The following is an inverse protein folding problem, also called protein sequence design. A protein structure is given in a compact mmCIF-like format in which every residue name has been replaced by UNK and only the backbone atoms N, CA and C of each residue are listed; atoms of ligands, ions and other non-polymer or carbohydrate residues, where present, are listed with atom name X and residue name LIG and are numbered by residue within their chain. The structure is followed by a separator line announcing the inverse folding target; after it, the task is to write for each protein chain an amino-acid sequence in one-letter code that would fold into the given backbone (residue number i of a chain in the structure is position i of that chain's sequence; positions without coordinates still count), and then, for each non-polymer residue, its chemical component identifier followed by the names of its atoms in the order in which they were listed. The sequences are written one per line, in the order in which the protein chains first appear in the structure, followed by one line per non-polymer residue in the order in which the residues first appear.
data_IF_371940077762
#
_entry.id   IF_371940077762
#
_cell.length_a   1.000
_cell.length_b   1.000
_cell.length_c   1.000
_cell.angle_alpha   90.00
_cell.angle_beta   90.00
_cell.angle_gamma   90.00
#
_symmetry.space_group_name_H-M   'P 1'
#
loop_
_entity.id
_entity.type
_entity.pdbx_description
1 polymer ?
#
# COMPACT_ATOMS: atom_id res chain seq x y z
N UNK A 1 -5.45 5.93 -8.66
CA UNK A 1 -7.63 6.44 -8.23
C UNK A 1 -7.48 6.59 -6.38
N UNK A 2 -7.26 5.29 -5.48
CA UNK A 2 -7.25 5.71 -4.34
C UNK A 2 -6.21 6.41 -3.61
N UNK A 3 -5.07 6.98 -3.85
CA UNK A 3 -4.03 8.37 -2.92
C UNK A 3 -5.00 9.41 -4.10
N UNK A 4 -5.46 9.22 -5.19
CA UNK A 4 -5.51 10.46 -5.55
C UNK A 4 -7.32 11.23 -4.95
N UNK A 5 -7.90 10.58 -5.12
CA UNK A 5 -9.17 10.75 -4.21
C UNK A 5 -8.75 11.39 -2.63
N UNK A 6 -8.32 10.07 -2.37
CA UNK A 6 -8.06 10.41 -0.65
C UNK A 6 -7.69 11.88 -0.51
N UNK A 7 -6.53 12.69 -1.55
CA UNK A 7 -5.85 13.70 -1.81
C UNK A 7 -7.09 14.91 -2.05
N UNK A 8 -7.56 15.11 -2.68
CA UNK A 8 -8.48 15.71 -2.85
C UNK A 8 -9.69 15.57 -1.92
N UNK A 9 -10.20 14.69 -1.27
CA UNK A 9 -11.20 14.73 -0.33
C UNK A 9 -10.63 15.32 0.82
N UNK A 10 -8.91 15.19 1.12
CA UNK A 10 -8.56 15.74 2.61
C UNK A 10 -8.86 17.49 2.05
N UNK A 11 -8.33 17.73 0.95
CA UNK A 11 -8.29 19.39 0.94
C UNK A 11 -9.65 19.24 0.24
N UNK A 12 -10.95 18.84 0.21
CA UNK A 12 -12.13 19.42 0.51
C UNK A 12 -12.21 19.72 1.84
N UNK A 13 -12.14 18.21 2.65
CA UNK A 13 -12.58 18.41 4.24
C UNK A 13 -12.14 19.75 4.45
N UNK A 14 -10.76 20.62 4.09
CA UNK A 14 -10.53 21.70 4.74
C UNK A 14 -10.71 22.80 4.12
N UNK A 15 -12.22 23.38 3.08
CA UNK A 15 -12.14 23.92 2.28
C UNK A 15 -11.56 24.63 1.05
N UNK A 16 -10.47 23.42 0.58
CA UNK A 16 -9.76 23.96 -0.14
C UNK A 16 -10.12 23.38 -1.68
N UNK A 17 -9.77 23.86 -2.93
CA UNK A 17 -10.26 23.29 -4.11
C UNK A 17 -9.94 22.16 -4.88
N UNK A 18 -10.18 21.51 -5.44
CA UNK A 18 -9.57 20.09 -5.91
C UNK A 18 -8.25 20.00 -6.54
N UNK A 19 -7.85 21.27 -7.01
CA UNK A 19 -6.49 22.39 -7.70
C UNK A 19 -5.82 22.94 -6.71
N UNK A 20 -5.93 22.90 -5.56
CA UNK A 20 -4.72 23.24 -4.72
C UNK A 20 -3.42 22.88 -4.29
N UNK A 21 -3.60 21.45 -4.98
CA UNK A 21 -2.36 20.82 -4.92
C UNK A 21 -1.82 19.95 -6.30
N UNK A 22 -0.86 20.14 -7.05
CA UNK A 22 -0.40 19.48 -8.39
C UNK A 22 -0.03 17.91 -7.82
N UNK A 23 -0.87 16.79 -8.65
CA UNK A 23 -0.92 15.56 -8.55
C UNK A 23 0.10 14.83 -9.29
N UNK A 24 1.44 14.47 -9.25
CA UNK A 24 1.95 13.68 -10.16
C UNK A 24 2.58 12.58 -9.89
N UNK A 25 2.48 11.30 -10.84
CA UNK A 25 2.78 10.09 -10.78
C UNK A 25 4.23 10.18 -10.45
N UNK A 26 4.69 9.41 -9.64
CA UNK A 26 6.26 9.04 -9.43
C UNK A 26 6.18 7.22 -8.88
N UNK A 27 7.02 6.58 -9.71
CA UNK A 27 7.12 5.40 -9.54
C UNK A 27 7.56 4.83 -8.12
N UNK A 28 6.91 3.28 -7.18
CA UNK A 28 6.95 3.55 -5.67
C UNK A 28 8.69 3.92 -5.11
N UNK A 29 9.66 2.88 -5.80
CA UNK A 29 11.25 3.12 -5.58
C UNK A 29 11.63 4.19 -5.45
N UNK A 30 11.55 5.42 -6.38
CA UNK A 30 11.60 6.82 -6.51
C UNK A 30 10.80 7.59 -5.57
N UNK A 31 9.66 7.74 -5.03
CA UNK A 31 9.22 8.51 -3.84
C UNK A 31 10.24 9.03 -3.35
N UNK A 32 10.86 8.26 -2.13
CA UNK A 32 11.48 8.71 -1.66
C UNK A 32 12.67 9.88 -1.99
N UNK A 33 13.06 9.53 -2.72
CA UNK A 33 14.41 9.99 -3.97
C UNK A 33 13.72 11.64 -4.23
N UNK A 34 12.41 11.27 -5.17
CA UNK A 34 11.66 12.48 -5.23
C UNK A 34 11.40 13.46 -4.26
N UNK A 35 10.97 13.50 -3.17
CA UNK A 35 10.67 13.69 -1.98
C UNK A 35 12.13 14.82 -1.13
N UNK A 36 12.89 13.91 -1.40
CA UNK A 36 14.44 14.43 -0.62
C UNK A 36 14.93 15.01 -1.63
N UNK A 37 14.89 14.97 -2.81
CA UNK A 37 15.32 16.31 -4.02
C UNK A 37 14.70 17.12 -3.85
N UNK A 38 13.46 17.66 -3.23
CA UNK A 38 12.65 18.50 -3.18
C UNK A 38 11.94 19.14 -4.72
N UNK A 39 11.98 17.65 -5.69
CA UNK A 39 10.69 17.88 -6.81
C UNK A 39 9.10 17.70 -6.71
N UNK A 40 9.04 17.39 -5.26
CA UNK A 40 7.67 17.52 -4.28
C UNK A 40 7.80 17.95 -3.00
N UNK A 41 6.50 18.00 -2.82
CA UNK A 41 6.04 18.98 -1.30
C UNK A 41 6.00 17.76 -0.54
N UNK A 42 5.30 17.01 -0.96
CA UNK A 42 4.29 15.81 -0.21
C UNK A 42 4.71 14.48 -1.17
N UNK A 43 5.11 12.97 -0.68
CA UNK A 43 4.87 12.20 -0.81
C UNK A 43 3.80 11.27 -0.45
N UNK A 44 2.74 10.97 -1.32
CA UNK A 44 1.57 9.90 -1.27
C UNK A 44 2.07 8.13 -1.21
N UNK A 45 2.12 8.09 -0.30
CA UNK A 45 2.34 6.25 -0.31
C UNK A 45 0.70 5.50 0.30
N UNK A 46 0.81 4.38 -0.76
CA UNK A 46 -0.28 3.34 -0.90
C UNK A 46 0.24 1.95 -0.02
N UNK A 47 -0.96 1.52 0.34
CA UNK A 47 -1.38 0.38 1.38
C UNK A 47 -0.01 -0.95 0.59
N UNK A 48 0.22 -0.90 -0.42
CA UNK A 48 0.77 -1.72 -1.26
C UNK A 48 2.41 -1.34 -0.94
N UNK A 49 2.38 -0.36 -0.28
CA UNK A 49 4.19 0.69 -0.50
C UNK A 49 4.52 0.92 1.54
N UNK A 50 3.37 0.52 2.09
CA UNK A 50 3.54 0.55 3.74
C UNK A 50 5.51 -0.15 3.91
N UNK A 51 5.92 -0.72 3.75
CA UNK A 51 7.14 -1.38 3.81
C UNK A 51 8.24 0.11 3.48
N UNK A 52 7.63 0.49 2.01
CA UNK A 52 8.03 1.53 1.77
C UNK A 52 8.69 3.44 2.60
N UNK A 53 7.13 3.02 3.02
CA UNK A 53 6.61 4.29 3.91
C UNK A 53 7.57 3.56 5.20
N UNK A 54 7.23 2.82 6.14
CA UNK A 54 8.55 2.41 7.28
C UNK A 54 9.72 3.17 6.73
N UNK A 55 10.18 2.48 5.69
CA UNK A 55 11.93 2.62 5.53
C UNK A 55 12.07 4.08 5.16
N UNK A 56 10.82 5.00 4.75
CA UNK A 56 11.09 6.47 4.40
C UNK A 56 11.09 7.19 6.10
N UNK A 57 10.32 6.52 6.89
CA UNK A 57 10.28 7.87 8.08
C UNK A 57 11.34 7.13 8.62
N UNK A 58 11.72 6.06 8.76
CA UNK A 58 13.35 5.58 9.54
C UNK A 58 14.10 6.06 9.34
N UNK A 59 14.20 6.76 8.38
CA UNK A 59 15.63 7.42 7.70
C UNK A 59 15.31 8.85 8.46
N UNK A 60 14.25 9.09 8.90
CA UNK A 60 14.19 10.23 9.14
C UNK A 60 14.11 11.63 8.39
N UNK A 61 13.62 12.64 9.03
CA UNK A 61 13.34 13.86 8.12
C UNK A 61 12.25 14.46 7.16
N UNK A 62 11.47 13.17 7.80
CA UNK A 62 9.93 13.52 7.36
C UNK A 62 9.02 13.51 8.29
N UNK A 63 7.55 14.02 7.98
CA UNK A 63 6.47 13.62 8.90
C UNK A 63 5.46 13.13 8.21
N UNK A 64 4.52 12.31 9.25
CA UNK A 64 3.17 12.35 8.63
C UNK A 64 2.37 13.58 8.44
N UNK A 65 1.18 13.35 7.26
CA UNK A 65 0.07 14.62 7.01
C UNK A 65 -0.71 13.72 7.24
N UNK A 66 -1.65 13.21 6.41
CA UNK A 66 -2.52 12.62 6.75
C UNK A 66 -2.40 10.91 6.61
N UNK A 67 -3.45 9.90 7.07
CA UNK A 67 -3.73 8.99 6.66
C UNK A 67 -4.89 9.12 6.36
N UNK A 68 -4.68 8.23 5.05
CA UNK A 68 -6.40 7.71 4.18
C UNK A 68 -7.45 7.81 5.18
N UNK A 69 -7.07 7.20 6.63
CA UNK A 69 -8.12 6.58 7.24
C UNK A 69 -8.75 7.67 7.86
N UNK A 70 -8.07 8.52 8.28
CA UNK A 70 -8.10 10.27 9.05
C UNK A 70 -9.53 11.08 8.27
N UNK A 71 -9.60 10.28 6.67
CA UNK A 71 -10.11 11.27 5.50
C UNK A 71 -11.29 10.38 5.32
N UNK A 72 -11.39 9.11 5.36
CA UNK A 72 -12.31 8.46 4.46
C UNK A 72 -12.94 7.34 5.51
N UNK A 73 -12.28 7.47 6.75
CA UNK A 73 -12.49 6.33 7.49
C UNK A 73 -12.11 5.07 7.37
N UNK A 74 -12.48 3.67 7.94
CA UNK A 74 -12.47 2.75 7.84
C UNK A 74 -12.81 2.29 6.63
N UNK A 75 -12.10 1.90 5.87
CA UNK A 75 -12.65 1.05 4.66
C UNK A 75 -11.72 -0.10 4.06
N UNK A 76 -12.20 -0.89 2.83
CA UNK A 76 -11.82 -2.28 1.74
C UNK A 76 -10.66 -1.77 1.16
N UNK A 77 -9.37 -1.59 1.62
CA UNK A 77 -8.59 -0.69 0.16
C UNK A 77 -8.12 -1.32 -0.75
N UNK A 78 -8.30 -2.78 -0.49
CA UNK A 78 -7.49 -3.91 -1.82
C UNK A 78 -8.21 -4.83 -2.06
N UNK A 79 -8.86 -5.20 -3.38
CA UNK A 79 -9.72 -6.16 -3.81
C UNK A 79 -8.74 -7.16 -4.86
N UNK A 80 -9.20 -8.78 -4.34
CA UNK A 80 -9.24 -9.59 -5.73
C UNK A 80 -10.12 -9.80 -6.16
N UNK A 81 -9.91 -9.82 -7.83
CA UNK A 81 -10.62 -9.94 -8.73
C UNK A 81 -9.93 -11.08 -9.73
N UNK A 82 -11.34 -11.89 -9.78
CA UNK A 82 -10.62 -13.00 -10.50
C UNK A 82 -11.61 -12.50 -12.09
N UNK A 83 -10.68 -12.99 -12.92
CA UNK A 83 -11.87 -12.90 -14.63
C UNK A 83 -12.68 -13.80 -14.99
N UNK A 84 -13.88 -13.54 -15.14
CA UNK A 84 -15.12 -14.20 -15.34
C UNK A 84 -15.17 -15.54 -15.99
N UNK A 85 -14.70 -15.59 -17.01
CA UNK A 85 -13.96 -17.17 -17.94
C UNK A 85 -13.11 -17.71 -17.38
N UNK A 86 -12.19 -17.30 -16.54
CA UNK A 86 -11.48 -18.11 -15.40
C UNK A 86 -12.37 -18.77 -14.50
N UNK A 87 -13.14 -18.10 -13.52
CA UNK A 87 -14.05 -18.83 -12.62
C UNK A 87 -15.18 -19.80 -13.22
N UNK A 88 -15.60 -19.24 -14.55
CA UNK A 88 -16.25 -20.35 -15.47
C UNK A 88 -15.85 -21.85 -15.97
N UNK A 89 -14.73 -22.09 -16.48
CA UNK A 89 -13.23 -22.95 -16.88
C UNK A 89 -12.66 -23.40 -15.25
N UNK A 90 -13.11 -23.31 -14.19
CA UNK A 90 -12.23 -23.28 -12.94
C UNK A 90 -13.05 -22.90 -11.88
N UNK A 91 -13.89 -23.34 -11.73
CA UNK A 91 -15.13 -22.95 -10.27
C UNK A 91 -14.22 -23.28 -9.51
N UNK A 92 -13.29 -24.97 -8.98
CA UNK A 92 -13.31 -25.19 -7.94
C UNK A 92 -11.54 -24.55 -7.70
N UNK A 93 -10.89 -24.14 -8.66
CA UNK A 93 -10.00 -23.64 -8.58
C UNK A 93 -9.72 -21.93 -7.89
N UNK A 94 -11.32 -21.25 -8.60
CA UNK A 94 -11.20 -19.80 -7.95
C UNK A 94 -12.13 -19.56 -6.27
N UNK A 95 -12.79 -20.94 -6.20
CA UNK A 95 -13.18 -21.01 -4.81
C UNK A 95 -12.05 -21.06 -3.75
N UNK A 96 -11.18 -22.35 -4.18
CA UNK A 96 -9.83 -22.83 -3.36
C UNK A 96 -8.94 -21.29 -3.28
N UNK A 97 -9.11 -20.57 -4.40
CA UNK A 97 -8.24 -19.10 -4.39
C UNK A 97 -8.88 -18.45 -3.52
N UNK A 98 -10.00 -18.44 -3.05
CA UNK A 98 -10.84 -17.00 -2.40
C UNK A 98 -10.33 -17.73 -0.84
N UNK A 99 -10.75 -18.99 -0.82
CA UNK A 99 -10.75 -19.61 0.85
C UNK A 99 -9.41 -19.31 1.31
N UNK A 100 -7.91 -19.86 0.29
CA UNK A 100 -6.96 -20.07 0.85
C UNK A 100 -6.26 -18.29 1.37
N UNK A 101 -6.62 -17.72 0.45
CA UNK A 101 -6.84 -16.74 0.65
C UNK A 101 -7.00 -15.49 2.00
N UNK A 102 -8.09 -15.93 2.07
CA UNK A 102 -8.85 -15.81 3.48
C UNK A 102 -8.01 -15.85 4.56
N UNK A 103 -7.83 -17.14 4.78
CA UNK A 103 -6.85 -18.02 5.43
C UNK A 103 -5.77 -18.01 5.69
N UNK A 104 -4.99 -17.22 4.54
CA UNK A 104 -3.45 -16.65 4.26
C UNK A 104 -3.57 -14.90 5.29
N UNK A 105 -4.49 -14.25 5.03
CA UNK A 105 -4.70 -12.96 5.74
C UNK A 105 -5.06 -13.12 7.21
N UNK A 106 -5.66 -14.14 7.35
CA UNK A 106 -6.18 -14.19 9.17
C UNK A 106 -4.89 -15.11 9.65
N UNK A 107 -4.48 -15.67 9.42
CA UNK A 107 -2.62 -16.62 9.40
C UNK A 107 -1.88 -15.46 9.68
N UNK A 108 -1.76 -14.69 8.80
CA UNK A 108 -0.47 -13.85 8.78
C UNK A 108 -1.26 -12.56 9.95
N UNK A 109 -2.20 -12.13 9.95
CA UNK A 109 -2.88 -11.12 11.28
C UNK A 109 -2.50 -11.73 12.76
N UNK A 110 -2.45 -12.92 12.71
CA UNK A 110 -2.27 -14.07 14.36
C UNK A 110 -0.93 -14.13 14.39
N UNK A 111 -0.33 -14.40 12.99
CA UNK A 111 1.24 -14.49 12.97
C UNK A 111 1.89 -13.71 12.78
N UNK A 112 2.35 -12.62 12.83
CA UNK A 112 2.81 -11.08 12.80
C UNK A 112 4.48 -11.41 12.20
N UNK A 113 5.30 -12.19 13.64
CA UNK A 113 6.29 -12.36 13.00
C UNK A 113 7.11 -13.54 11.98
N UNK A 114 5.95 -14.40 11.99
CA UNK A 114 6.38 -15.19 10.58
C UNK A 114 6.00 -14.80 9.54
N UNK A 115 4.96 -14.13 9.44
CA UNK A 115 4.46 -13.74 8.14
C UNK A 115 5.72 -12.66 7.89
N UNK A 116 6.27 -11.76 8.28
CA UNK A 116 7.28 -10.84 7.94
C UNK A 116 8.54 -11.80 7.81
N UNK A 117 8.68 -12.85 8.23
CA UNK A 117 10.06 -13.68 7.46
C UNK A 117 9.80 -14.45 6.47
N UNK A 118 8.33 -14.86 6.66
CA UNK A 118 7.42 -15.32 4.91
C UNK A 118 7.97 -14.41 3.76
N UNK A 119 7.71 -13.03 3.87
CA UNK A 119 7.73 -12.13 2.95
C UNK A 119 9.17 -11.99 2.79
N UNK A 120 10.33 -11.71 3.72
CA UNK A 120 11.53 -11.40 3.90
C UNK A 120 12.04 -12.13 2.86
N UNK A 121 11.86 -13.69 3.04
CA UNK A 121 11.96 -14.70 2.01
C UNK A 121 11.47 -14.60 0.78
N UNK A 122 10.28 -14.20 0.58
CA UNK A 122 9.60 -14.19 -1.19
C UNK A 122 10.40 -12.97 -1.76
N UNK A 123 10.36 -11.99 -0.60
CA UNK A 123 11.57 -10.60 -1.88
C UNK A 123 13.14 -11.38 -1.76
N UNK A 124 13.53 -11.61 -0.92
CA UNK A 124 14.86 -11.96 -1.59
C UNK A 124 14.83 -13.03 -2.63
N UNK A 125 14.16 -13.96 -2.85
CA UNK A 125 14.07 -14.66 -4.04
C UNK A 125 13.53 -14.22 -5.38
N UNK A 126 13.06 -13.07 -5.12
CA UNK A 126 12.96 -12.30 -6.43
C UNK A 126 14.00 -10.93 -6.58
N UNK A 127 15.06 -10.70 -6.10
CA UNK A 127 16.08 -10.33 -5.88
C UNK A 127 15.79 -8.55 -5.71
N UNK A 128 14.50 -8.79 -4.64
CA UNK A 128 14.14 -7.77 -4.08
C UNK A 128 14.88 -7.39 -2.91
N UNK A 129 14.55 -6.01 -1.63
CA UNK A 129 15.21 -6.19 -0.59
C UNK A 129 14.33 -7.08 0.50
N UNK A 130 14.74 -8.09 1.27
CA UNK A 130 13.98 -8.71 1.87
C UNK A 130 14.00 -8.16 3.92
N UNK A 131 14.69 -6.94 3.66
CA UNK A 131 14.38 -6.12 5.31
C UNK A 131 13.61 -5.06 4.86
N UNK A 132 12.84 -4.77 4.26
CA UNK A 132 12.04 -3.95 4.11
C UNK A 132 10.47 -5.11 4.89
N UNK A 133 10.89 -6.41 4.99
CA UNK A 133 9.78 -6.53 5.28
C UNK A 133 9.55 -6.68 6.50
N UNK A 134 10.21 -6.16 7.06
CA UNK A 134 10.35 -5.34 9.34
C UNK A 134 9.06 -4.56 9.14
N UNK A 135 8.79 -3.65 7.61
CA UNK A 135 8.13 -2.34 8.12
C UNK A 135 6.53 -3.13 7.64
N UNK A 136 6.37 -4.42 7.11
CA UNK A 136 5.29 -4.88 7.06
C UNK A 136 4.11 -5.22 8.59
N UNK A 137 3.37 -4.83 8.40
CA UNK A 137 2.20 -4.64 9.39
C UNK A 137 1.16 -5.18 8.92
#
# INVERSE_FOLDING_TARGET
AHLDYTVREALHGVGLPPDAANLVVVPGPQLEQTLRSRQVDIAALGYWQATFAGALVDKGGVRGVFNDTDVLGELAGGFIVLRRDFIAGHPDGARNFVEQSARAADWSRQNPNEARKVLAEILDKRGENGELARYWT
#
